data_IF_033708232095
#
_entry.id   IF_033708232095
#
_cell.length_a   1.000
_cell.length_b   1.000
_cell.length_c   1.000
_cell.angle_alpha   90.00
_cell.angle_beta   90.00
_cell.angle_gamma   90.00
#
_symmetry.space_group_name_H-M   'P 1'
#
loop_
_entity.id
_entity.type
_entity.pdbx_description
1 polymer ?
#
# COMPACT_ATOMS: atom_id res chain seq x y z
N UNK A 1 18.24 -23.98 26.45
CA UNK A 1 18.90 -22.93 25.25
C UNK A 1 17.95 -22.63 23.92
N UNK A 2 17.25 -21.47 24.13
CA UNK A 2 15.93 -21.52 23.26
C UNK A 2 16.62 -20.00 22.40
N UNK A 3 16.71 -20.88 21.00
CA UNK A 3 16.74 -19.36 20.05
C UNK A 3 16.28 -18.51 19.75
N UNK A 4 16.42 -17.41 20.48
CA UNK A 4 15.60 -16.60 19.97
C UNK A 4 15.44 -16.48 18.65
N UNK A 5 14.37 -15.80 18.13
CA UNK A 5 13.95 -15.64 16.29
C UNK A 5 15.19 -14.28 16.30
N UNK A 6 15.85 -14.30 15.08
CA UNK A 6 16.26 -12.83 14.57
C UNK A 6 15.60 -11.44 14.77
N UNK A 7 15.44 -10.73 15.57
CA UNK A 7 15.14 -9.64 15.49
C UNK A 7 14.76 -8.77 14.41
N UNK A 8 13.60 -8.47 13.63
CA UNK A 8 13.34 -7.91 12.45
C UNK A 8 13.91 -6.69 12.84
N UNK A 9 14.90 -6.45 13.15
CA UNK A 9 15.53 -4.98 13.16
C UNK A 9 16.04 -4.07 12.10
N UNK A 10 16.69 -5.32 11.08
CA UNK A 10 17.04 -5.04 9.59
C UNK A 10 15.99 -4.16 8.52
N UNK A 11 14.62 -4.58 8.75
CA UNK A 11 13.92 -3.78 7.57
C UNK A 11 13.08 -2.82 8.23
N UNK A 12 12.82 -2.52 9.54
CA UNK A 12 12.43 -1.58 10.54
C UNK A 12 12.95 -0.10 10.03
N UNK A 13 14.63 -0.61 10.32
CA UNK A 13 15.35 0.74 9.89
C UNK A 13 15.28 1.34 8.54
N UNK A 14 15.62 0.17 7.43
CA UNK A 14 15.68 0.87 6.29
C UNK A 14 14.06 1.52 5.48
N UNK A 15 12.92 1.28 6.41
CA UNK A 15 11.97 2.06 5.95
C UNK A 15 11.85 3.13 6.89
N UNK A 16 12.03 3.25 7.82
CA UNK A 16 12.06 4.76 8.52
C UNK A 16 13.24 5.76 8.20
N UNK A 17 14.40 5.24 7.63
CA UNK A 17 14.94 5.67 7.16
C UNK A 17 14.88 6.46 5.86
N UNK A 18 14.05 5.38 4.73
CA UNK A 18 13.80 5.80 3.16
C UNK A 18 12.63 7.33 3.53
N UNK A 19 11.80 6.60 4.84
CA UNK A 19 10.75 8.19 5.09
C UNK A 19 10.75 9.12 5.06
N UNK A 20 12.14 9.29 6.01
CA UNK A 20 12.76 11.10 6.28
C UNK A 20 13.34 11.56 4.99
N UNK A 21 14.00 10.89 4.29
CA UNK A 21 13.82 11.51 2.93
C UNK A 21 12.94 11.78 1.92
N UNK A 22 11.86 11.50 1.79
CA UNK A 22 10.42 11.57 1.72
C UNK A 22 10.51 13.44 1.14
N UNK A 23 10.71 13.51 -0.36
CA UNK A 23 10.61 15.22 -0.71
C UNK A 23 9.00 15.80 -1.15
N UNK A 24 8.23 16.16 -0.59
CA UNK A 24 7.13 16.66 -0.75
C UNK A 24 6.49 18.48 -0.80
N UNK A 25 6.11 18.56 -1.77
CA UNK A 25 5.65 19.69 -2.14
C UNK A 25 4.17 20.37 -1.50
N UNK A 26 3.62 19.25 -1.19
CA UNK A 26 1.92 19.10 -0.65
C UNK A 26 2.10 19.08 0.42
N UNK A 27 0.90 18.78 1.21
CA UNK A 27 0.44 18.56 2.59
C UNK A 27 -1.01 17.75 1.75
N UNK A 28 -1.08 17.51 0.50
CA UNK A 28 -2.49 16.28 0.13
C UNK A 28 -1.61 14.97 0.46
N UNK A 29 -2.61 14.11 1.03
CA UNK A 29 -2.46 12.57 0.55
C UNK A 29 -2.53 12.47 -1.20
N UNK A 30 -1.88 11.34 -1.32
CA UNK A 30 -1.72 10.49 -2.51
C UNK A 30 -3.01 9.87 -2.77
N UNK A 31 -2.80 9.22 -3.91
CA UNK A 31 -4.18 8.47 -4.45
C UNK A 31 -4.75 7.54 -3.49
N UNK A 32 -6.05 7.60 -2.99
CA UNK A 32 -6.52 7.09 -2.33
C UNK A 32 -6.64 5.36 -2.80
N UNK A 33 -6.06 4.57 -1.99
CA UNK A 33 -5.63 3.11 -2.24
C UNK A 33 -6.87 2.42 -2.38
N UNK A 34 -7.89 2.60 -1.38
CA UNK A 34 -9.21 2.39 -1.68
C UNK A 34 -9.11 1.24 0.48
N UNK A 35 -8.12 1.85 1.04
CA UNK A 35 -8.36 1.33 2.67
C UNK A 35 -8.73 2.28 3.29
N UNK A 36 -10.26 1.97 3.07
CA UNK A 36 -11.80 2.86 3.82
C UNK A 36 -12.04 3.89 3.32
N UNK A 37 -13.19 4.50 4.55
CA UNK A 37 -13.99 4.91 3.91
C UNK A 37 -14.13 6.22 2.80
N UNK A 38 -14.42 6.38 1.63
CA UNK A 38 -14.63 7.56 1.27
C UNK A 38 -16.32 8.48 1.05
N UNK A 39 -16.33 9.49 1.70
CA UNK A 39 -17.82 9.36 1.90
C UNK A 39 -18.08 10.02 0.50
N UNK A 40 -19.44 9.49 -0.57
CA UNK A 40 -20.07 9.56 -1.77
C UNK A 40 -19.26 8.82 -2.68
N UNK A 41 -18.89 7.52 -2.55
CA UNK A 41 -18.57 6.40 -3.46
C UNK A 41 -19.19 5.44 -3.71
N UNK A 42 -20.10 5.04 -2.81
CA UNK A 42 -21.55 4.21 -2.86
C UNK A 42 -22.78 5.08 -2.74
N UNK A 43 -23.64 4.23 -3.91
CA UNK A 43 -24.59 4.92 -4.08
C UNK A 43 -25.21 3.80 -3.16
N UNK A 44 -25.94 3.48 -2.38
CA UNK A 44 -27.23 3.21 -1.65
C UNK A 44 -26.25 1.90 -0.96
N UNK A 45 -26.37 1.64 0.15
CA UNK A 45 -26.51 0.56 1.24
C UNK A 45 -26.16 1.00 2.62
N UNK A 46 -26.79 1.41 3.62
CA UNK A 46 -26.62 1.41 5.22
C UNK A 46 -26.31 2.90 5.52
N UNK A 47 -27.33 3.27 6.31
CA UNK A 47 -26.78 4.75 6.78
C UNK A 47 -25.60 4.79 7.73
N UNK A 48 -24.85 4.41 7.62
CA UNK A 48 -23.18 5.01 8.40
C UNK A 48 -22.73 6.16 7.52
N UNK A 49 -22.57 7.02 8.25
CA UNK A 49 -22.06 8.28 7.50
C UNK A 49 -20.53 8.11 7.83
N UNK A 50 -20.28 8.01 9.49
CA UNK A 50 -18.77 7.64 9.49
C UNK A 50 -18.80 7.61 10.87
N UNK A 51 -17.33 7.03 11.62
CA UNK A 51 -17.19 7.31 12.60
C UNK A 51 -17.38 8.65 13.66
N UNK A 52 -17.71 8.79 14.55
CA UNK A 52 -18.29 10.05 15.05
C UNK A 52 -17.44 10.51 15.82
N UNK A 53 -16.82 9.00 16.43
CA UNK A 53 -15.45 9.85 17.71
C UNK A 53 -14.82 8.46 18.21
N UNK A 54 -13.54 8.31 18.39
CA UNK A 54 -12.90 7.07 19.18
C UNK A 54 -13.11 7.33 20.95
N UNK A 55 -13.21 6.99 21.41
CA UNK A 55 -12.65 6.57 23.13
C UNK A 55 -11.62 5.98 23.42
N UNK A 56 -11.13 6.66 24.76
CA UNK A 56 -9.79 6.03 24.94
C UNK A 56 -9.77 5.70 26.15
N UNK A 57 -9.33 4.80 27.26
CA UNK A 57 -9.38 5.14 28.57
C UNK A 57 -7.76 5.43 28.97
N UNK A 58 -7.82 6.69 29.78
CA UNK A 58 -6.26 7.30 30.05
C UNK A 58 -6.26 7.51 31.57
N UNK A 59 -5.18 6.79 32.00
CA UNK A 59 -4.49 6.76 33.49
C UNK A 59 -4.64 8.51 33.81
N UNK A 60 -4.34 9.50 33.15
CA UNK A 60 -4.11 11.11 33.44
C UNK A 60 -4.36 11.82 31.92
N UNK A 61 -5.30 13.04 32.63
CA UNK A 61 -5.51 13.46 31.06
C UNK A 61 -4.80 14.18 30.68
N UNK A 62 -3.78 15.00 31.76
CA UNK A 62 -2.68 16.10 31.40
C UNK A 62 -1.95 15.38 30.26
N UNK A 63 -1.06 13.79 31.15
CA UNK A 63 -0.47 13.09 30.22
C UNK A 63 -0.61 12.98 28.73
N UNK A 64 -2.16 12.38 28.46
CA UNK A 64 -2.23 11.72 27.45
C UNK A 64 -3.14 13.17 26.74
N UNK A 65 -3.62 14.15 26.93
CA UNK A 65 -3.63 15.26 26.00
C UNK A 65 -2.61 16.14 25.85
N UNK A 66 -1.12 15.87 26.51
CA UNK A 66 -0.02 16.35 26.05
C UNK A 66 0.44 15.37 24.67
N UNK A 67 0.65 14.00 24.76
CA UNK A 67 0.74 13.25 24.08
C UNK A 67 -0.05 13.50 22.69
N UNK A 68 -1.09 13.31 22.61
CA UNK A 68 -2.29 13.79 21.33
C UNK A 68 -2.41 14.68 20.87
N UNK A 69 -1.80 16.20 21.11
CA UNK A 69 -1.72 17.27 20.91
C UNK A 69 -0.54 17.60 20.43
N UNK A 70 0.66 17.07 21.44
CA UNK A 70 2.03 17.61 20.71
C UNK A 70 2.40 16.55 20.49
N UNK A 71 2.48 15.59 20.14
CA UNK A 71 2.84 13.95 19.24
C UNK A 71 2.06 14.32 18.25
N UNK A 72 1.10 13.80 18.23
CA UNK A 72 -0.22 13.31 17.35
C UNK A 72 -0.89 14.69 16.74
N UNK A 73 -0.77 15.85 16.87
CA UNK A 73 -1.30 17.06 16.13
C UNK A 73 -2.70 17.47 16.28
N UNK A 74 -3.24 16.54 17.29
CA UNK A 74 -4.61 16.64 17.54
C UNK A 74 -5.19 18.26 18.26
N UNK A 75 -6.26 18.78 17.83
CA UNK A 75 -6.47 19.94 18.45
C UNK A 75 -7.61 20.00 20.04
N UNK A 76 -6.88 20.19 21.04
CA UNK A 76 -7.88 20.17 21.79
C UNK A 76 -8.96 20.62 22.08
N UNK A 77 -10.23 20.33 22.09
CA UNK A 77 -11.76 21.49 22.20
C UNK A 77 -12.09 21.70 23.68
N UNK A 78 -11.71 20.96 24.21
CA UNK A 78 -11.84 21.19 26.27
C UNK A 78 -12.28 19.65 26.60
N UNK A 79 -12.68 19.91 28.25
CA UNK A 79 -12.66 19.04 29.33
C UNK A 79 -14.22 18.87 29.45
N UNK A 80 -14.59 17.96 29.66
CA UNK A 80 -16.08 17.89 30.52
C UNK A 80 -16.98 17.90 29.20
N UNK A 81 -17.06 17.85 27.91
CA UNK A 81 -18.21 18.33 27.00
C UNK A 81 -19.54 16.99 26.75
N UNK A 82 -19.02 15.76 27.21
CA UNK A 82 -19.47 15.39 26.62
C UNK A 82 -20.57 14.83 28.01
N UNK A 83 -21.80 14.22 27.87
CA UNK A 83 -22.76 13.44 29.03
C UNK A 83 -21.89 12.21 29.35
N UNK A 84 -20.63 12.18 29.85
CA UNK A 84 -19.88 11.17 30.47
C UNK A 84 -19.49 11.54 31.72
N UNK A 85 -19.95 10.67 32.57
CA UNK A 85 -19.97 11.01 34.30
C UNK A 85 -18.30 11.50 34.99
N UNK A 86 -17.19 10.50 33.87
CA UNK A 86 -15.88 10.39 34.18
C UNK A 86 -15.18 11.52 34.02
N UNK A 87 -13.91 11.90 34.32
CA UNK A 87 -13.43 13.18 34.04
C UNK A 87 -12.83 12.62 32.78
N UNK A 88 -13.08 13.40 31.84
CA UNK A 88 -12.94 13.26 30.10
C UNK A 88 -12.52 14.67 29.67
N UNK A 89 -11.57 14.40 28.38
CA UNK A 89 -11.10 15.18 27.33
C UNK A 89 -11.44 15.04 26.03
N UNK A 90 -11.98 15.99 25.31
CA UNK A 90 -12.15 16.18 23.97
C UNK A 90 -11.10 16.74 22.81
N UNK A 91 -10.48 15.62 22.12
CA UNK A 91 -9.71 16.15 20.97
C UNK A 91 -10.65 16.42 19.60
N UNK A 92 -10.20 16.65 18.75
CA UNK A 92 -10.49 16.48 17.26
C UNK A 92 -9.37 16.76 16.25
N UNK A 93 -9.13 15.71 15.26
CA UNK A 93 -8.69 15.53 14.28
C UNK A 93 -9.09 16.06 12.71
N UNK A 94 -7.82 17.03 11.83
CA UNK A 94 -8.19 17.52 11.06
C UNK A 94 -9.42 16.49 10.41
N UNK A 95 -9.59 15.20 10.17
CA UNK A 95 -11.08 14.98 9.16
C UNK A 95 -12.23 15.08 10.43
N UNK A 96 -12.15 16.07 11.35
CA UNK A 96 -13.77 15.93 12.15
C UNK A 96 -13.71 15.08 12.88
N UNK A 97 -12.94 13.91 13.03
CA UNK A 97 -13.51 12.57 14.28
C UNK A 97 -12.97 13.19 15.28
N UNK A 98 -13.58 12.74 16.12
CA UNK A 98 -13.36 13.45 17.73
C UNK A 98 -12.42 12.08 18.55
N UNK A 99 -11.44 12.40 19.51
CA UNK A 99 -11.03 11.44 19.76
C UNK A 99 -11.56 12.02 21.40
N UNK A 100 -12.02 10.71 22.38
CA UNK A 100 -12.84 10.93 23.69
C UNK A 100 -11.73 10.72 24.11
N UNK A 101 -10.72 11.31 25.05
CA UNK A 101 -10.33 10.60 26.18
C UNK A 101 -10.78 10.62 28.16
N UNK A 102 -10.74 9.08 28.29
CA UNK A 102 -11.72 9.02 29.38
C UNK A 102 -11.00 8.36 30.54
N UNK A 103 -10.50 9.39 31.78
CA UNK A 103 -9.58 9.01 33.11
C UNK A 103 -10.51 8.20 33.71
N UNK A 104 -9.19 7.11 33.87
CA UNK A 104 -9.70 5.96 34.51
C UNK A 104 -8.32 5.21 35.35
N UNK A 105 -8.04 5.43 36.60
CA UNK A 105 -6.93 4.99 37.39
C UNK A 105 -6.96 3.18 37.08
N UNK A 106 -7.81 2.37 37.07
CA UNK A 106 -7.83 1.02 36.35
C UNK A 106 -7.14 0.49 35.07
N UNK A 107 -7.15 1.90 34.16
CA UNK A 107 -6.57 1.57 32.70
C UNK A 107 -5.93 0.15 32.69
N UNK A 108 -6.14 -0.77 32.02
CA UNK A 108 -6.14 -2.22 31.55
C UNK A 108 -5.32 -2.11 30.61
N UNK A 109 -4.23 -2.08 29.50
CA UNK A 109 -3.71 -2.11 28.49
C UNK A 109 -4.83 -3.46 28.11
N UNK A 110 -5.34 -3.36 26.65
CA UNK A 110 -6.78 -4.23 26.18
C UNK A 110 -5.75 -5.85 26.14
N UNK A 111 -4.78 -6.09 25.74
CA UNK A 111 -3.89 -7.08 26.36
C UNK A 111 -2.65 -7.18 26.00
N UNK A 112 -1.75 -7.50 27.08
CA UNK A 112 0.12 -7.42 27.43
C UNK A 112 0.70 -8.25 26.45
N UNK A 113 1.01 -7.62 25.51
CA UNK A 113 1.90 -8.01 24.34
C UNK A 113 1.34 -9.02 23.14
N UNK A 114 -0.17 -8.28 23.16
CA UNK A 114 -0.28 -8.29 21.31
C UNK A 114 -0.55 -7.02 20.89
N UNK A 115 -0.22 -6.86 19.49
CA UNK A 115 -0.33 -5.74 18.59
C UNK A 115 -2.13 -6.14 17.96
N UNK A 116 -2.72 -7.22 18.45
CA UNK A 116 -3.95 -7.55 17.26
C UNK A 116 -4.92 -6.39 17.37
N UNK A 117 -4.87 -5.51 18.05
CA UNK A 117 -5.95 -4.05 18.11
C UNK A 117 -4.97 -3.22 18.58
N UNK A 118 -4.94 -2.22 17.85
CA UNK A 118 -4.52 -0.79 17.23
C UNK A 118 -5.68 -0.06 16.74
N UNK A 119 -5.00 1.01 17.07
CA UNK A 119 -5.59 2.44 16.02
C UNK A 119 -4.77 2.62 14.93
N UNK A 120 -5.24 2.84 14.10
CA UNK A 120 -4.54 3.24 12.54
C UNK A 120 -4.61 4.62 12.48
N UNK A 121 -4.09 5.76 12.28
CA UNK A 121 -4.38 6.88 11.29
C UNK A 121 -3.26 6.86 10.21
N UNK A 122 -4.07 7.85 8.97
CA UNK A 122 -3.49 8.31 8.11
C UNK A 122 -3.08 9.52 7.89
N UNK A 123 -1.61 9.35 7.51
CA UNK A 123 -0.66 11.14 7.59
C UNK A 123 -0.58 11.24 5.98
N UNK A 124 -0.42 12.46 5.77
CA UNK A 124 0.30 13.03 4.62
C UNK A 124 1.55 12.28 4.71
N UNK A 125 2.98 12.56 3.91
CA UNK A 125 3.93 12.30 3.67
C UNK A 125 5.12 12.78 4.76
N UNK A 126 4.37 14.37 4.60
CA UNK A 126 4.75 15.49 5.60
C UNK A 126 4.62 15.31 6.85
N UNK A 127 3.50 15.07 6.80
CA UNK A 127 3.01 14.90 8.17
C UNK A 127 3.79 13.44 8.95
N UNK A 128 3.67 12.35 8.29
CA UNK A 128 4.44 11.38 8.84
C UNK A 128 6.05 11.33 9.24
N UNK A 129 6.78 12.29 8.32
CA UNK A 129 7.84 12.47 8.53
C UNK A 129 8.37 13.67 9.94
N UNK A 130 7.11 14.63 9.67
CA UNK A 130 7.27 15.50 10.84
C UNK A 130 6.59 14.19 12.57
N UNK A 131 5.92 13.65 11.74
CA UNK A 131 5.66 12.19 13.35
C UNK A 131 7.19 11.77 13.63
N UNK A 132 7.80 11.39 12.98
CA UNK A 132 9.15 10.51 12.87
C UNK A 132 9.86 11.48 13.98
N UNK A 133 9.93 13.34 13.41
CA UNK A 133 10.66 14.07 14.45
C UNK A 133 10.24 13.74 16.04
N UNK A 134 9.08 14.20 15.63
CA UNK A 134 8.35 14.28 17.40
C UNK A 134 8.54 13.26 17.92
N UNK A 135 8.14 11.54 17.48
CA UNK A 135 8.35 10.48 18.58
C UNK A 135 9.95 10.41 18.36
N UNK A 136 10.94 10.86 17.80
CA UNK A 136 12.56 10.79 18.55
C UNK A 136 12.85 12.08 19.26
N UNK A 137 11.92 12.89 18.89
CA UNK A 137 11.82 14.60 20.02
C UNK A 137 12.04 13.84 21.80
N UNK A 138 10.61 13.26 21.65
CA UNK A 138 9.95 12.53 22.65
C UNK A 138 10.56 10.99 23.39
N UNK A 139 11.64 10.74 22.54
CA UNK A 139 12.21 9.38 23.49
C UNK A 139 10.87 8.30 22.84
N UNK A 140 10.21 8.42 22.25
CA UNK A 140 8.83 7.14 21.86
C UNK A 140 9.70 5.73 21.07
N UNK A 141 9.56 4.68 21.67
CA UNK A 141 10.12 3.81 21.08
C UNK A 141 9.10 3.65 19.47
N UNK A 142 9.73 3.07 18.51
CA UNK A 142 8.80 2.82 17.18
C UNK A 142 9.03 1.80 16.43
N UNK A 143 8.26 0.82 16.06
CA UNK A 143 8.60 -0.32 15.53
C UNK A 143 7.73 -0.50 13.96
N UNK A 144 7.93 -1.52 12.95
CA UNK A 144 7.37 -1.84 12.09
C UNK A 144 6.57 -2.97 11.87
N UNK A 145 5.38 -3.15 11.82
CA UNK A 145 5.01 -4.67 12.08
C UNK A 145 4.67 -5.24 10.39
N UNK A 146 5.23 -5.95 10.20
CA UNK A 146 4.54 -6.75 8.79
C UNK A 146 5.77 -6.23 7.88
N UNK A 147 6.48 -5.50 7.76
CA UNK A 147 7.33 -4.77 6.66
C UNK A 147 7.74 -5.50 5.41
N UNK A 148 7.59 -6.83 5.65
CA UNK A 148 7.52 -7.64 4.17
C UNK A 148 6.39 -7.54 3.32
N UNK A 149 5.37 -6.69 3.84
CA UNK A 149 3.67 -6.59 2.99
C UNK A 149 3.55 -5.11 2.98
N UNK A 150 4.62 -4.35 2.99
CA UNK A 150 4.43 -2.98 2.39
C UNK A 150 4.73 -2.91 0.95
N UNK A 151 3.73 -2.19 0.39
CA UNK A 151 3.98 -2.27 -1.06
C UNK A 151 5.28 -1.62 -1.58
N UNK A 152 5.38 -0.69 -2.91
CA UNK A 152 6.40 0.22 -3.09
C UNK A 152 6.20 1.49 -2.82
N UNK A 153 6.53 2.64 -2.03
CA UNK A 153 5.66 3.93 -1.49
C UNK A 153 4.79 3.68 -0.47
N UNK A 154 4.67 2.40 0.15
CA UNK A 154 3.81 2.38 1.64
C UNK A 154 5.01 2.65 2.58
N UNK A 155 4.19 3.16 3.74
CA UNK A 155 5.04 3.19 4.51
C UNK A 155 4.43 3.69 6.27
N UNK A 156 4.63 2.42 7.48
CA UNK A 156 3.87 2.58 8.75
C UNK A 156 5.26 2.27 9.15
N UNK A 157 4.40 3.33 10.53
CA UNK A 157 5.25 3.09 12.14
C UNK A 157 4.19 2.63 12.93
N UNK A 158 4.60 1.99 14.13
CA UNK A 158 4.20 1.83 15.07
C UNK A 158 4.55 2.35 16.01
N UNK A 159 3.60 2.30 17.40
CA UNK A 159 4.19 2.94 18.53
C UNK A 159 3.15 3.28 19.86
N UNK A 160 3.61 3.22 20.88
CA UNK A 160 1.94 3.27 22.13
C UNK A 160 2.18 4.53 22.84
N UNK A 161 0.71 5.04 23.36
CA UNK A 161 0.61 5.80 23.42
C UNK A 161 1.38 5.92 25.11
N UNK A 162 1.02 7.35 26.10
CA UNK A 162 1.60 6.59 27.30
C UNK A 162 0.63 5.49 28.48
N UNK A 163 -0.55 5.18 27.96
CA UNK A 163 -0.77 4.08 28.13
C UNK A 163 -1.34 2.66 27.62
N UNK A 164 -0.31 2.92 27.08
CA UNK A 164 0.02 1.27 26.35
C UNK A 164 -0.81 0.93 25.05
N UNK A 165 -1.64 2.31 24.64
CA UNK A 165 -2.48 1.84 23.68
C UNK A 165 -1.55 1.71 22.11
N UNK A 166 -1.94 1.00 21.61
CA UNK A 166 -1.39 0.87 20.36
C UNK A 166 -1.52 1.44 19.22
N UNK A 167 -0.77 1.96 18.65
CA UNK A 167 -0.89 3.24 17.60
C UNK A 167 -0.35 2.43 16.20
N UNK A 168 -0.95 2.90 15.64
CA UNK A 168 -0.04 2.67 13.98
C UNK A 168 -0.76 3.56 12.79
N UNK A 169 0.71 4.68 12.55
CA UNK A 169 0.33 5.84 11.46
C UNK A 169 1.00 5.12 10.48
N UNK A 170 -0.08 5.37 9.36
CA UNK A 170 0.34 4.98 7.80
C UNK A 170 0.24 6.09 6.81
N UNK A 171 1.15 5.97 6.06
CA UNK A 171 1.34 7.05 4.69
C UNK A 171 1.94 6.65 3.40
N UNK A 172 0.84 6.46 2.63
CA UNK A 172 1.54 6.36 1.09
C UNK A 172 2.17 7.92 0.45
N UNK A 173 2.92 7.28 -0.05
CA UNK A 173 3.81 8.14 -0.97
C UNK A 173 3.46 8.14 -2.17
N UNK A 174 3.35 9.12 -3.11
CA UNK A 174 3.38 9.16 -4.63
C UNK A 174 3.57 7.91 -5.38
N UNK A 175 4.72 7.38 -4.76
CA UNK A 175 5.25 6.13 -5.78
C UNK A 175 4.98 4.85 -5.50
N UNK A 176 3.20 5.11 -4.67
CA UNK A 176 2.77 3.95 -4.70
C UNK A 176 1.80 3.66 -5.06
N UNK A 177 1.10 5.26 -5.95
CA UNK A 177 0.05 5.13 -7.33
C UNK A 177 0.67 5.32 -8.27
N UNK A 178 1.60 6.41 -8.68
CA UNK A 178 2.43 6.97 -9.78
C UNK A 178 2.95 5.48 -10.92
N UNK A 179 3.00 6.01 -12.16
CA UNK A 179 3.60 4.70 -12.66
C UNK A 179 4.87 4.58 -12.70
N UNK A 180 5.43 3.24 -12.12
CA UNK A 180 6.76 2.92 -11.77
C UNK A 180 7.19 1.84 -13.45
N UNK A 181 8.12 2.68 -14.17
CA UNK A 181 8.43 2.35 -15.23
C UNK A 181 10.41 1.63 -15.22
N UNK A 182 10.32 0.22 -15.13
CA UNK A 182 12.04 -0.35 -14.67
C UNK A 182 12.82 0.30 -15.70
N UNK A 183 12.64 0.96 -16.42
CA UNK A 183 13.36 1.91 -17.70
C UNK A 183 14.73 0.95 -18.22
N UNK A 184 14.46 -0.10 -18.39
CA UNK A 184 15.61 -0.36 -18.59
C UNK A 184 16.39 -0.51 -20.15
N UNK A 185 15.26 0.18 -20.85
CA UNK A 185 14.92 -0.16 -22.28
C UNK A 185 14.47 -0.97 -22.80
N UNK A 186 15.22 -1.39 -23.89
CA UNK A 186 13.95 -2.10 -24.87
C UNK A 186 14.95 -3.59 -24.39
N UNK A 187 14.90 -4.67 -23.86
CA UNK A 187 15.01 -6.17 -23.62
C UNK A 187 14.57 -7.20 -24.55
N UNK A 188 15.46 -8.53 -25.02
CA UNK A 188 15.41 -9.51 -25.71
C UNK A 188 14.44 -10.56 -24.81
N UNK A 189 13.91 -11.27 -25.06
CA UNK A 189 12.66 -12.07 -24.20
C UNK A 189 12.93 -13.58 -25.05
N UNK A 190 13.76 -13.36 -25.84
CA UNK A 190 14.26 -14.77 -26.62
C UNK A 190 13.26 -15.03 -27.71
N UNK A 191 13.41 -16.40 -28.66
CA UNK A 191 12.81 -16.60 -29.72
C UNK A 191 11.24 -16.76 -29.47
N UNK A 192 10.39 -15.82 -30.35
CA UNK A 192 9.18 -16.04 -30.45
C UNK A 192 8.75 -17.41 -30.11
N UNK A 193 9.17 -17.99 -30.81
CA UNK A 193 8.43 -19.72 -31.21
C UNK A 193 8.62 -20.62 -30.33
N UNK A 194 9.40 -19.85 -29.14
CA UNK A 194 10.12 -21.11 -27.64
C UNK A 194 8.65 -21.04 -26.86
N UNK A 195 8.05 -19.94 -27.07
CA UNK A 195 6.49 -19.70 -26.47
C UNK A 195 5.31 -20.55 -26.71
N UNK A 196 4.77 -21.16 -25.90
CA UNK A 196 3.49 -21.99 -26.14
C UNK A 196 2.25 -21.18 -25.62
N UNK A 197 1.18 -20.96 -26.50
CA UNK A 197 0.38 -20.30 -26.06
C UNK A 197 0.10 -20.81 -24.34
N UNK A 198 -0.21 -19.91 -23.39
CA UNK A 198 -0.96 -20.13 -22.25
C UNK A 198 0.66 -19.81 -21.34
N UNK A 199 1.74 -19.21 -22.14
CA UNK A 199 3.06 -19.54 -21.54
C UNK A 199 3.05 -18.10 -20.33
N UNK A 200 3.67 -17.95 -19.52
CA UNK A 200 4.03 -16.95 -18.87
C UNK A 200 5.44 -16.45 -18.09
N UNK A 201 5.43 -15.68 -18.80
CA UNK A 201 7.51 -15.36 -18.03
C UNK A 201 8.05 -14.41 -17.86
N UNK A 202 8.26 -14.68 -16.51
CA UNK A 202 9.30 -13.64 -15.96
C UNK A 202 10.21 -13.06 -16.25
N UNK A 203 10.69 -11.83 -16.67
CA UNK A 203 11.93 -11.57 -16.71
C UNK A 203 12.15 -10.22 -15.54
N UNK A 204 12.91 -10.54 -14.50
CA UNK A 204 13.11 -10.25 -13.01
C UNK A 204 13.60 -8.85 -13.60
N UNK A 205 14.75 -8.44 -14.39
CA UNK A 205 15.72 -7.52 -14.69
C UNK A 205 14.99 -6.69 -14.95
N UNK A 206 13.78 -6.51 -15.77
CA UNK A 206 12.75 -5.40 -16.22
C UNK A 206 10.95 -5.73 -15.45
N UNK A 207 11.44 -6.47 -14.36
CA UNK A 207 9.96 -6.33 -13.95
C UNK A 207 8.64 -6.61 -14.44
N UNK A 208 9.21 -7.38 -15.90
CA UNK A 208 8.40 -7.75 -16.96
C UNK A 208 7.56 -9.05 -16.82
N UNK A 209 6.30 -9.59 -17.12
CA UNK A 209 5.87 -11.24 -17.66
C UNK A 209 5.85 -10.79 -18.98
N UNK A 210 6.31 -11.86 -19.71
CA UNK A 210 6.09 -11.85 -20.73
C UNK A 210 5.02 -12.76 -21.13
N UNK A 211 3.61 -12.81 -21.66
CA UNK A 211 2.50 -13.70 -21.76
C UNK A 211 2.28 -14.28 -23.08
N UNK A 212 2.26 -15.15 -23.59
CA UNK A 212 2.01 -15.65 -24.83
C UNK A 212 0.19 -16.43 -24.72
N UNK A 213 -0.76 -15.54 -25.52
CA UNK A 213 -1.73 -15.92 -25.38
C UNK A 213 -2.07 -15.92 -26.82
N UNK A 214 -4.05 -16.26 -27.28
CA UNK A 214 -3.87 -17.05 -28.57
C UNK A 214 -3.97 -15.80 -29.41
N UNK A 215 -4.00 -14.35 -28.95
CA UNK A 215 -4.08 -13.22 -29.87
C UNK A 215 -2.52 -12.78 -30.91
N UNK A 216 -1.71 -13.20 -29.57
CA UNK A 216 -0.40 -13.00 -29.62
C UNK A 216 0.85 -12.68 -28.38
N UNK A 217 1.16 -11.97 -27.92
CA UNK A 217 1.80 -11.68 -27.01
C UNK A 217 1.79 -10.46 -26.42
N UNK A 218 1.76 -10.16 -24.86
CA UNK A 218 1.31 -9.29 -24.32
C UNK A 218 2.71 -9.46 -22.84
N UNK A 219 3.45 -8.01 -22.88
CA UNK A 219 4.44 -7.96 -21.89
C UNK A 219 3.25 -6.96 -20.87
N UNK A 220 3.25 -8.13 -19.88
CA UNK A 220 2.69 -6.97 -18.53
C UNK A 220 3.68 -6.66 -17.86
N UNK A 221 3.27 -5.36 -16.91
CA UNK A 221 3.72 -4.83 -15.95
C UNK A 221 3.89 -5.95 -14.83
N UNK A 222 4.99 -6.34 -14.18
CA UNK A 222 5.16 -6.62 -12.67
C UNK A 222 4.50 -5.93 -11.48
N UNK A 223 3.84 -4.64 -11.67
CA UNK A 223 3.72 -3.62 -10.49
C UNK A 223 2.17 -3.67 -10.56
N UNK A 224 1.71 -4.10 -9.89
CA UNK A 224 0.18 -4.05 -9.51
C UNK A 224 -0.56 -2.19 -9.70
N UNK A 225 -1.85 -2.55 -10.43
CA UNK A 225 -2.56 -1.04 -10.72
C UNK A 225 -3.27 -0.88 -9.84
N UNK A 226 -2.53 -1.67 -8.64
CA UNK A 226 -3.72 -0.85 -7.29
C UNK A 226 -2.70 0.08 -6.73
N UNK A 227 -1.71 -0.58 -5.65
CA UNK A 227 -0.60 0.52 -4.95
C UNK A 227 0.74 -0.44 -5.21
N UNK A 228 0.82 -0.33 -6.69
CA UNK A 228 2.16 -0.82 -6.80
C UNK A 228 3.24 -2.03 -6.15
N UNK A 229 2.23 -2.68 -5.76
CA UNK A 229 2.32 -4.01 -4.84
C UNK A 229 3.10 -5.22 -6.08
N UNK A 230 4.38 -5.50 -5.63
CA UNK A 230 5.00 -6.17 -6.73
C UNK A 230 4.16 -7.72 -7.01
N UNK A 231 3.42 -8.22 -8.26
CA UNK A 231 2.58 -8.96 -8.74
C UNK A 231 3.56 -10.51 -8.87
N UNK A 232 3.16 -11.43 -8.43
CA UNK A 232 3.19 -12.91 -8.30
C UNK A 232 2.01 -13.74 -9.84
N UNK A 233 2.75 -14.43 -10.66
CA UNK A 233 1.73 -15.18 -11.00
C UNK A 233 1.98 -16.64 -10.36
N UNK A 234 0.86 -16.79 -10.26
CA UNK A 234 0.05 -18.60 -9.68
C UNK A 234 -0.32 -19.16 -10.67
N UNK A 235 0.64 -20.14 -10.91
CA UNK A 235 0.50 -21.25 -12.18
C UNK A 235 -0.84 -22.05 -11.70
N UNK A 236 -0.85 -22.43 -10.21
CA UNK A 236 -1.83 -23.15 -10.00
C UNK A 236 -3.16 -22.49 -9.54
N UNK A 237 -3.23 -21.66 -9.86
CA UNK A 237 -4.57 -20.82 -9.93
C UNK A 237 -4.54 -20.37 -11.08
N UNK A 238 -3.60 -20.12 -11.69
CA UNK A 238 -3.38 -19.50 -13.47
C UNK A 238 -4.62 -18.31 -13.46
N UNK A 239 -3.46 -17.22 -12.44
CA UNK A 239 -3.69 -15.75 -12.10
C UNK A 239 -2.16 -15.31 -11.08
N UNK A 240 -2.55 -13.91 -11.84
CA UNK A 240 -1.66 -13.25 -11.20
C UNK A 240 -2.03 -12.96 -9.93
N UNK A 241 -1.52 -12.91 -8.98
CA UNK A 241 -1.86 -12.27 -7.38
C UNK A 241 -0.92 -11.35 -7.07
N UNK A 242 -1.36 -9.70 -6.10
CA UNK A 242 -0.58 -9.37 -5.47
C UNK A 242 -0.65 -9.81 -3.88
N UNK A 243 0.48 -9.79 -3.42
CA UNK A 243 0.92 -10.55 -2.13
C UNK A 243 0.64 -9.30 -0.91
N UNK A 244 0.48 -7.81 -1.14
CA UNK A 244 -0.27 -6.76 -0.64
C UNK A 244 -1.34 -6.52 -0.08
N UNK A 245 -2.08 -6.30 -1.09
CA UNK A 245 -3.37 -5.94 -0.81
C UNK A 245 -4.37 -6.93 -1.68
N UNK A 246 -4.26 -7.51 -1.88
CA UNK A 246 -4.77 -9.01 -2.48
C UNK A 246 -5.26 -8.58 -3.51
N UNK A 247 -5.35 -8.04 -4.50
CA UNK A 247 -5.82 -7.81 -6.07
C UNK A 247 -4.98 -9.08 -6.53
N UNK A 248 -6.25 -9.43 -7.59
CA UNK A 248 -6.04 -10.90 -8.70
C UNK A 248 -6.05 -9.95 -9.92
N UNK A 249 -5.37 -10.90 -10.64
CA UNK A 249 -5.46 -10.50 -12.10
C UNK A 249 -5.24 -12.13 -12.98
N UNK A 250 -6.31 -11.59 -14.47
CA UNK A 250 -6.57 -13.09 -14.78
C UNK A 250 -5.27 -13.27 -16.27
N UNK A 251 -5.20 -14.18 -17.02
CA UNK A 251 -4.13 -14.16 -17.62
C UNK A 251 -3.73 -13.18 -19.01
N UNK A 252 -4.78 -12.39 -18.64
CA UNK A 252 -5.06 -11.67 -20.15
C UNK A 252 -4.51 -9.82 -19.13
N UNK A 253 -4.48 -10.18 -17.57
CA UNK A 253 -4.21 -8.72 -16.25
C UNK A 253 -5.06 -8.67 -16.50
N UNK A 254 -6.38 -8.53 -16.93
CA UNK A 254 -7.77 -8.69 -16.24
C UNK A 254 -8.09 -8.24 -14.68
N UNK A 255 -8.84 -6.99 -14.31
CA UNK A 255 -8.80 -7.18 -12.42
C UNK A 255 -9.81 -8.31 -12.58
N UNK A 256 -10.04 -9.60 -11.85
CA UNK A 256 -10.80 -10.33 -11.09
C UNK A 256 -11.19 -10.46 -9.68
N UNK A 257 -10.78 -9.77 -8.52
CA UNK A 257 -11.25 -9.40 -7.32
C UNK A 257 -10.02 -9.29 -6.67
N UNK A 258 -10.09 -8.90 -5.19
CA UNK A 258 -8.93 -8.19 -4.02
C UNK A 258 -9.36 -6.88 -3.66
N UNK A 259 -9.46 -6.20 -5.02
CA UNK A 259 -9.73 -4.85 -4.61
C UNK A 259 -11.15 -4.11 -5.43
N UNK A 260 -11.69 -3.29 -5.10
CA UNK A 260 -12.40 -2.39 -6.32
C UNK A 260 -11.85 -1.73 -6.78
N UNK A 261 -12.57 -1.61 -8.82
CA UNK A 261 -12.12 -0.50 -9.22
C UNK A 261 -10.83 0.21 -9.74
N UNK A 262 -10.35 -1.45 -9.96
CA UNK A 262 -9.01 -1.32 -10.43
C UNK A 262 -8.60 -1.71 -12.04
N UNK A 263 -7.70 -0.99 -12.92
CA UNK A 263 -7.61 -1.43 -13.88
C UNK A 263 -6.86 -2.16 -14.45
N UNK A 264 -6.85 -3.30 -15.95
CA UNK A 264 -5.77 -3.94 -16.37
C UNK A 264 -4.53 -4.02 -15.52
N UNK A 265 -3.81 -4.81 -15.70
CA UNK A 265 -2.42 -4.45 -15.49
C UNK A 265 -1.92 -4.02 -17.14
N UNK A 266 -0.55 -2.91 -16.67
CA UNK A 266 -0.14 -1.72 -17.60
C UNK A 266 0.47 -2.52 -18.69
N UNK A 267 0.54 -2.26 -19.58
CA UNK A 267 1.61 -3.25 -21.04
C UNK A 267 3.01 -2.52 -21.25
N UNK A 268 3.54 -3.05 -21.88
CA UNK A 268 5.02 -2.47 -22.46
C UNK A 268 5.29 -2.74 -23.83
N UNK A 269 5.46 -2.62 -24.84
CA UNK A 269 5.04 -2.76 -26.02
C UNK A 269 6.04 -3.36 -26.39
N UNK A 270 5.74 -4.49 -27.60
CA UNK A 270 6.24 -5.92 -27.83
C UNK A 270 6.55 -5.33 -29.03
N UNK A 271 8.09 -5.62 -29.97
CA UNK A 271 8.02 -5.98 -30.95
C UNK A 271 8.61 -7.01 -31.36
N UNK A 272 9.35 -7.45 -32.54
CA UNK A 272 10.11 -8.91 -33.18
C UNK A 272 11.64 -8.09 -33.53
N UNK A 273 12.58 -8.70 -33.62
CA UNK A 273 13.52 -8.59 -34.61
C UNK A 273 13.60 -9.20 -35.53
N UNK A 274 14.29 -8.97 -36.77
CA UNK A 274 14.67 -9.88 -37.75
C UNK A 274 14.49 -11.26 -37.75
N UNK A 275 15.39 -12.00 -36.64
CA UNK A 275 15.50 -13.21 -36.05
C UNK A 275 14.30 -13.39 -35.36
N UNK A 276 13.10 -13.10 -35.14
CA UNK A 276 11.68 -13.46 -34.65
C UNK A 276 11.87 -13.56 -33.13
N UNK A 277 13.08 -13.06 -32.62
CA UNK A 277 12.89 -12.57 -31.24
C UNK A 277 11.92 -11.67 -30.40
N UNK A 278 11.30 -11.74 -29.70
CA UNK A 278 10.42 -11.10 -29.14
C UNK A 278 10.96 -9.66 -28.22
N UNK A 279 10.84 -8.51 -28.45
CA UNK A 279 11.79 -7.68 -28.08
C UNK A 279 10.81 -6.72 -27.02
N UNK A 280 11.07 -6.14 -25.79
CA UNK A 280 10.08 -5.72 -25.22
C UNK A 280 10.66 -4.02 -24.73
N UNK A 281 10.08 -3.35 -24.72
CA UNK A 281 10.08 -1.68 -24.69
C UNK A 281 9.70 -1.05 -23.06
N UNK A 282 10.63 -1.31 -22.41
CA UNK A 282 10.35 -0.96 -20.54
C UNK A 282 10.46 0.43 -20.72
N UNK A 283 10.43 1.32 -21.20
CA UNK A 283 10.46 2.81 -21.40
C UNK A 283 9.47 3.60 -21.59
N UNK A 284 8.35 2.76 -22.32
CA UNK A 284 6.66 2.94 -22.54
C UNK A 284 6.17 2.33 -21.47
N UNK A 285 5.08 3.00 -21.21
CA UNK A 285 3.74 2.42 -20.64
C UNK A 285 2.39 2.41 -21.40
N UNK A 286 1.90 1.34 -21.76
CA UNK A 286 0.53 1.41 -21.82
C UNK A 286 -0.45 1.28 -21.06
N UNK A 287 -1.72 2.14 -21.03
CA UNK A 287 -2.84 2.00 -20.06
C UNK A 287 -3.62 1.13 -20.74
N UNK A 288 -4.50 0.53 -19.53
CA UNK A 288 -5.65 0.20 -20.32
C UNK A 288 -6.46 -0.73 -19.35
N UNK A 289 -8.05 -0.41 -19.33
CA UNK A 289 -9.00 -0.47 -18.16
C UNK A 289 -9.20 -1.77 -18.19
N UNK A 290 -8.98 -2.71 -19.82
CA UNK A 290 -9.12 -4.44 -20.16
C UNK A 290 -8.63 -4.50 -21.18
N UNK A 291 -8.49 -6.03 -21.08
CA UNK A 291 -7.80 -6.71 -22.23
C UNK A 291 -8.91 -6.81 -23.90
N UNK A 292 -8.10 -6.32 -24.58
CA UNK A 292 -8.84 -6.15 -25.90
C UNK A 292 -7.34 -6.72 -26.88
N UNK A 293 -7.98 -7.89 -27.55
CA UNK A 293 -7.67 -8.49 -28.79
C UNK A 293 -6.20 -7.93 -29.55
N UNK A 294 -6.38 -6.63 -29.71
CA UNK A 294 -5.66 -5.82 -30.47
C UNK A 294 -4.14 -5.32 -29.93
N UNK A 295 -4.68 -5.25 -28.67
CA UNK A 295 -3.37 -5.10 -27.45
C UNK A 295 -2.35 -6.07 -27.57
N UNK A 296 -2.55 -7.66 -28.20
CA UNK A 296 -1.63 -8.45 -28.56
C UNK A 296 -0.64 -8.52 -29.75
N UNK A 297 0.44 -8.03 -29.13
CA UNK A 297 1.38 -8.21 -30.85
C UNK A 297 1.84 -9.81 -31.92
N UNK A 298 1.59 -9.75 -32.38
CA UNK A 298 1.80 -10.55 -33.30
C UNK A 298 3.10 -10.76 -33.91
N UNK A 299 4.43 -12.16 -33.67
CA UNK A 299 5.36 -11.98 -34.79
C UNK A 299 4.49 -11.58 -35.89
N UNK A 300 5.99 -11.96 -36.87
CA UNK A 300 6.04 -11.66 -37.96
C UNK A 300 5.12 -13.00 -38.54
N UNK A 301 4.62 -13.38 -39.90
CA UNK A 301 4.72 -14.26 -40.41
C UNK A 301 6.25 -14.73 -41.14
N UNK A 302 6.44 -16.13 -40.46
CA UNK A 302 7.74 -16.19 -40.96
C UNK A 302 7.59 -16.95 -42.39
N UNK A 303 8.36 -16.30 -43.35
CA UNK A 303 8.02 -16.26 -45.19
C UNK A 303 8.20 -18.07 -45.05
N UNK A 304 7.26 -18.74 -45.33
CA UNK A 304 7.27 -20.16 -45.70
C UNK A 304 7.90 -20.20 -47.11
N UNK A 305 8.98 -20.18 -47.48
CA UNK A 305 10.02 -20.29 -48.20
C UNK A 305 9.68 -22.25 -48.59
N UNK A 306 9.09 -21.78 -49.96
CA UNK A 306 9.04 -23.44 -50.39
C UNK A 306 10.02 -24.03 -50.99
#
# INVERSE_FOLDING_TARGET
>A
METAAPANGYRTTRQLEKAKELPQASDALPQYGGHGYVPGSRQEEGFVDRISHLVLGVGSLDRSEHFYNDVMGMDIVGRGLMAEQRPHAVLRMNTGCMLVLVEDKNVVPRRLGTNAVHHAFTMTPNQYRRLLEKVKEHEIDVWVDRAQYLAEGEFNVNFRDPDDHALEVCCDAPEASEVILPNVGTIDCGPADSFKVGDVKLFKEADVFLVRVKEGFLAMSRWCTHMNGRIIWNREHWRFQCPYHHATFDRCGNATGGQPDIDALRLYPVNFSPEGHALVDTSQVIHRACFEPQQASKPPKVAVTA
#
